data_IF_393622961641
#
_entry.id   IF_393622961641
#
_cell.length_a   1.000
_cell.length_b   1.000
_cell.length_c   1.000
_cell.angle_alpha   90.00
_cell.angle_beta   90.00
_cell.angle_gamma   90.00
#
_symmetry.space_group_name_H-M   'P 1'
#
loop_
_entity.id
_entity.type
_entity.pdbx_description
1 polymer ?
#
# COMPACT_ATOMS: atom_id res chain seq x y z
N UNK A 1 3.73 -37.70 -17.51
CA UNK A 1 4.53 -37.13 -16.59
C UNK A 1 4.44 -35.48 -16.28
N UNK A 2 3.35 -35.51 -15.53
CA UNK A 2 2.51 -34.40 -15.45
C UNK A 2 3.16 -33.72 -13.84
N UNK A 3 3.52 -32.46 -13.49
CA UNK A 3 3.83 -31.74 -12.04
C UNK A 3 5.07 -31.06 -13.21
N UNK A 4 5.22 -29.86 -14.01
CA UNK A 4 6.14 -28.90 -13.68
C UNK A 4 5.61 -27.80 -14.54
N UNK A 5 4.59 -27.28 -13.70
CA UNK A 5 3.74 -26.23 -14.24
C UNK A 5 3.69 -25.32 -12.65
N UNK A 6 4.34 -25.51 -11.68
CA UNK A 6 4.40 -24.36 -10.18
C UNK A 6 5.61 -23.66 -9.96
N UNK A 7 7.09 -24.43 -11.16
CA UNK A 7 7.72 -23.47 -10.07
C UNK A 7 8.37 -21.78 -11.05
N UNK A 8 7.21 -21.79 -11.97
CA UNK A 8 7.53 -20.21 -12.52
C UNK A 8 6.29 -19.18 -11.99
N UNK A 9 5.35 -19.44 -10.82
CA UNK A 9 4.96 -18.26 -10.27
C UNK A 9 6.26 -17.76 -9.13
N UNK A 10 6.83 -16.63 -9.63
CA UNK A 10 7.77 -15.74 -9.21
C UNK A 10 7.18 -15.29 -7.75
N UNK A 11 7.36 -15.87 -6.84
CA UNK A 11 7.04 -15.67 -5.00
C UNK A 11 8.34 -14.38 -4.93
N UNK A 12 8.45 -13.68 -5.66
CA UNK A 12 9.04 -12.21 -5.63
C UNK A 12 8.07 -11.76 -4.48
N UNK A 13 8.90 -11.16 -3.53
CA UNK A 13 8.52 -10.52 -2.34
C UNK A 13 7.63 -9.40 -2.35
N UNK A 14 6.50 -9.60 -2.36
CA UNK A 14 5.71 -8.39 -2.81
C UNK A 14 5.59 -7.54 -1.22
N UNK A 15 5.69 -6.71 -1.11
CA UNK A 15 5.85 -6.11 0.40
C UNK A 15 3.88 -5.67 0.14
N UNK A 16 3.76 -6.89 1.08
CA UNK A 16 2.15 -6.82 1.61
C UNK A 16 1.72 -5.46 1.80
N UNK A 17 2.41 -5.61 2.85
CA UNK A 17 2.03 -3.80 3.84
C UNK A 17 2.65 -2.57 3.83
N UNK A 18 2.14 -1.58 3.61
CA UNK A 18 2.82 -0.42 3.68
C UNK A 18 3.91 -0.28 4.54
N UNK A 19 2.84 -0.29 5.67
CA UNK A 19 3.66 -0.11 7.45
C UNK A 19 3.73 -1.10 7.80
N UNK A 20 5.05 -1.03 8.44
CA UNK A 20 5.31 -2.76 9.62
C UNK A 20 4.34 -2.74 10.37
N UNK A 21 3.40 -1.81 11.18
CA UNK A 21 2.28 -1.55 12.14
C UNK A 21 1.31 -2.93 11.40
N UNK A 22 1.40 -3.18 10.13
CA UNK A 22 0.14 -3.59 8.93
C UNK A 22 -0.78 -3.03 8.74
N UNK A 23 -1.00 -1.60 9.03
CA UNK A 23 -1.98 -0.53 9.22
C UNK A 23 -2.40 -0.66 7.71
N UNK A 24 -1.71 -0.41 6.73
CA UNK A 24 -2.18 -0.13 5.17
C UNK A 24 -1.51 -1.52 4.44
N UNK A 25 -2.27 -2.22 3.35
CA UNK A 25 -1.60 -3.13 2.35
C UNK A 25 -2.19 -2.70 0.96
N UNK A 26 -1.53 -3.02 0.48
CA UNK A 26 -1.14 -3.21 -0.90
C UNK A 26 -2.47 -4.12 -1.93
N UNK A 27 -3.53 -4.13 -2.70
CA UNK A 27 -4.27 -4.42 -3.31
C UNK A 27 -4.02 -3.80 -4.50
N UNK A 28 -3.83 -4.23 -5.90
CA UNK A 28 -4.28 -3.69 -6.71
C UNK A 28 -3.45 -2.59 -6.97
N UNK A 29 -2.45 -1.88 -6.58
CA UNK A 29 -1.44 -0.93 -6.78
C UNK A 29 -2.18 -0.16 -6.06
N UNK A 30 -3.14 -0.11 -4.81
CA UNK A 30 -3.79 1.21 -4.16
C UNK A 30 -3.80 0.63 -2.55
N UNK A 31 -3.78 1.29 -1.71
CA UNK A 31 -3.63 1.55 -0.43
C UNK A 31 -5.08 1.14 0.50
N UNK A 32 -5.20 -0.13 1.07
CA UNK A 32 -6.15 -0.31 1.58
C UNK A 32 -6.06 -0.32 3.22
N UNK A 33 -7.06 0.23 4.09
CA UNK A 33 -6.53 0.29 5.58
C UNK A 33 -7.24 -1.13 6.15
N UNK A 34 -6.49 -1.22 6.68
CA UNK A 34 -6.68 -2.38 7.61
C UNK A 34 -7.36 -2.73 9.07
N UNK A 35 -7.82 -1.61 9.61
CA UNK A 35 -8.59 -1.61 10.94
C UNK A 35 -10.05 -0.06 10.63
N UNK A 36 -10.49 -0.14 11.52
CA UNK A 36 -11.61 0.96 11.38
C UNK A 36 -12.65 0.47 10.38
N UNK A 37 -13.71 1.92 10.33
CA UNK A 37 -15.13 1.73 9.81
C UNK A 37 -14.89 1.41 8.32
N UNK A 38 -13.76 2.00 7.50
CA UNK A 38 -13.06 1.26 6.18
C UNK A 38 -12.37 0.30 6.07
N UNK A 39 -11.79 -0.66 6.45
CA UNK A 39 -10.91 -1.58 7.01
C UNK A 39 -11.44 -2.83 5.89
N UNK A 40 -10.55 -2.66 4.67
CA UNK A 40 -10.68 -3.56 3.46
C UNK A 40 -11.63 -3.37 2.68
N UNK A 41 -12.60 -2.17 2.71
CA UNK A 41 -13.10 -1.74 1.35
C UNK A 41 -13.27 -0.73 0.87
N UNK A 42 -12.58 -0.09 1.10
CA UNK A 42 -12.27 1.60 0.31
C UNK A 42 -10.72 1.33 0.25
N UNK A 43 -10.20 2.00 -0.80
CA UNK A 43 -8.48 2.45 -1.00
C UNK A 43 -8.76 3.96 -0.71
N UNK A 44 -7.72 4.09 0.25
CA UNK A 44 -7.00 5.50 0.61
C UNK A 44 -7.34 6.25 -0.36
N UNK A 45 -7.35 6.54 -1.64
CA UNK A 45 -7.72 7.20 -2.54
C UNK A 45 -9.69 7.76 -2.56
N UNK A 46 -10.18 6.74 -2.18
CA UNK A 46 -11.54 6.63 -1.83
C UNK A 46 -12.10 7.29 -0.38
N UNK A 47 -11.39 6.60 0.43
CA UNK A 47 -11.26 7.64 1.54
C UNK A 47 -10.95 8.98 1.71
N UNK A 48 -10.09 9.18 1.09
CA UNK A 48 -9.66 10.89 0.94
C UNK A 48 -10.66 11.65 -0.06
N UNK A 49 -11.96 10.97 -0.96
CA UNK A 49 -13.28 11.85 -1.15
C UNK A 49 -14.11 11.45 -0.85
N UNK A 50 -14.53 10.64 0.47
CA UNK A 50 -15.64 10.32 1.03
C UNK A 50 -15.42 10.78 2.04
N UNK A 51 -14.48 10.56 3.08
CA UNK A 51 -14.88 10.93 4.57
C UNK A 51 -13.46 11.47 4.76
N UNK A 52 -12.91 12.62 4.49
CA UNK A 52 -11.29 13.37 4.63
C UNK A 52 -11.35 13.65 6.53
N UNK A 53 -12.69 13.96 6.93
CA UNK A 53 -12.25 14.46 8.71
C UNK A 53 -11.91 13.05 9.55
N UNK A 54 -12.17 11.45 8.58
CA UNK A 54 -12.04 10.59 9.29
C UNK A 54 -10.56 9.96 9.25
N UNK A 55 -10.06 10.55 7.90
CA UNK A 55 -8.34 10.52 7.74
C UNK A 55 -8.00 11.42 8.79
N UNK A 56 -8.10 13.01 9.28
CA UNK A 56 -7.66 13.71 9.58
C UNK A 56 -7.58 13.67 11.53
N UNK A 57 -8.99 12.62 11.52
CA UNK A 57 -9.30 11.75 13.28
C UNK A 57 -7.43 10.73 13.13
N UNK A 58 -7.17 10.12 11.72
CA UNK A 58 -6.24 9.06 12.15
C UNK A 58 -4.68 10.00 12.11
N UNK A 59 -4.89 10.94 11.69
CA UNK A 59 -3.53 11.54 11.46
C UNK A 59 -3.21 12.28 13.26
N UNK A 60 -4.15 12.50 14.00
CA UNK A 60 -4.24 12.92 15.12
C UNK A 60 -4.25 11.48 16.94
N UNK A 61 -4.76 10.84 16.02
CA UNK A 61 -4.39 9.43 16.70
C UNK A 61 -3.53 8.61 16.65
N UNK A 62 -3.34 7.83 17.83
CA UNK A 62 -2.01 7.01 18.30
C UNK A 62 -1.45 6.06 16.81
N UNK A 63 -1.47 6.55 15.87
CA UNK A 63 -0.35 5.85 14.97
C UNK A 63 0.97 5.84 14.98
N UNK A 64 2.27 4.70 13.92
CA UNK A 64 2.90 5.00 13.52
C UNK A 64 3.43 6.58 12.95
N UNK A 65 4.39 7.14 13.09
CA UNK A 65 5.11 8.47 12.37
C UNK A 65 4.73 8.40 10.79
N UNK A 66 4.88 6.85 10.09
CA UNK A 66 5.28 6.23 8.81
C UNK A 66 3.51 6.39 8.23
N UNK A 67 2.59 5.72 9.07
CA UNK A 67 0.78 5.63 9.22
C UNK A 67 0.52 7.23 8.78
N UNK A 68 1.06 8.07 9.57
CA UNK A 68 0.64 9.57 9.88
C UNK A 68 1.29 10.41 8.56
N UNK A 69 2.31 10.15 8.53
CA UNK A 69 2.71 10.37 6.95
C UNK A 69 2.25 10.28 5.56
N UNK A 70 1.83 9.20 5.56
CA UNK A 70 1.37 8.52 4.44
C UNK A 70 -0.93 9.07 3.85
N UNK A 71 -0.85 9.16 5.41
CA UNK A 71 -2.56 9.71 4.89
C UNK A 71 -2.45 11.24 4.92
N UNK A 72 -1.33 11.88 6.03
CA UNK A 72 -0.99 13.66 5.34
C UNK A 72 -0.87 13.63 3.44
N UNK A 73 -0.14 13.05 3.27
CA UNK A 73 0.15 13.23 1.98
C UNK A 73 -0.90 12.95 1.00
N UNK A 74 -1.59 11.70 1.17
CA UNK A 74 -3.11 11.20 0.47
C UNK A 74 -4.06 12.68 0.87
N UNK A 75 -4.24 12.95 1.84
CA UNK A 75 -5.24 13.85 1.92
C UNK A 75 -4.46 15.38 1.05
N UNK A 76 -2.99 15.62 0.78
CA UNK A 76 -2.77 16.46 -0.12
C UNK A 76 -2.72 16.12 -1.66
N UNK A 77 -2.97 14.90 -2.15
CA UNK A 77 -3.17 13.93 -3.11
C UNK A 77 -2.23 13.33 -3.94
N UNK A 78 -1.31 13.24 -3.01
CA UNK A 78 0.12 12.40 -3.18
C UNK A 78 -0.08 11.03 -2.41
N UNK A 79 0.04 10.13 -3.40
CA UNK A 79 -0.17 8.49 -3.30
C UNK A 79 1.12 7.93 -3.67
N UNK A 80 1.95 6.95 -3.03
CA UNK A 80 3.02 6.29 -3.26
C UNK A 80 2.32 5.57 -4.16
N UNK A 81 3.57 4.77 -5.05
CA UNK A 81 3.11 4.05 -5.96
C UNK A 81 3.89 2.78 -5.78
N UNK A 82 3.08 1.57 -6.51
CA UNK A 82 3.89 0.45 -6.06
C UNK A 82 5.20 0.17 -7.25
N UNK A 83 6.50 0.71 -6.94
CA UNK A 83 7.43 0.89 -8.42
C UNK A 83 8.13 -1.48 -8.00
N UNK A 84 7.30 -1.63 -9.28
CA UNK A 84 7.89 -2.74 -9.46
C UNK A 84 9.62 -2.76 -9.87
N UNK A 85 10.52 -2.27 -8.75
CA UNK A 85 11.57 -2.03 -9.45
C UNK A 85 12.38 -2.87 -9.28
N UNK A 86 12.46 -4.42 -10.62
CA UNK A 86 13.48 -4.88 -11.25
C UNK A 86 13.90 -3.90 -12.22
N UNK A 87 14.87 -2.87 -12.07
CA UNK A 87 15.90 -2.25 -13.43
C UNK A 87 16.78 -2.42 -12.74
N UNK A 88 18.06 -3.60 -13.14
CA UNK A 88 18.98 -3.96 -13.11
C UNK A 88 19.62 -3.29 -14.84
N UNK A 89 19.63 -2.28 -14.50
CA UNK A 89 20.48 -2.05 -16.12
C UNK A 89 22.08 -2.26 -15.74
N UNK A 90 22.64 -3.52 -16.57
CA UNK A 90 24.02 -3.46 -16.79
C UNK A 90 23.86 -3.83 -18.52
N UNK A 91 24.65 -3.22 -19.49
CA UNK A 91 24.27 -3.13 -20.55
C UNK A 91 26.00 -3.11 -20.79
N UNK A 92 26.70 -3.61 -20.86
CA UNK A 92 28.23 -4.16 -21.53
C UNK A 92 27.80 -3.71 -23.10
N UNK A 93 28.73 -2.47 -22.92
CA UNK A 93 29.23 -2.27 -24.51
C UNK A 93 30.98 -2.12 -24.56
#
# INVERSE_FOLDING_TARGET
DEIEVLSEYDYENYVEFYDDDRKFRWWNGKLYMMFGKYAKRYSLQEIVKKDRAYLEWVISANFSPEVKELVTNALNGQFPQLKNDKKIEWSAN
#
